data_IF_116204445167
#
_entry.id   IF_116204445167
#
_cell.length_a   1.000
_cell.length_b   1.000
_cell.length_c   1.000
_cell.angle_alpha   90.00
_cell.angle_beta   90.00
_cell.angle_gamma   90.00
#
_symmetry.space_group_name_H-M   'P 1'
#
loop_
_entity.id
_entity.type
_entity.pdbx_description
1 polymer ?
#
# COMPACT_ATOMS: atom_id res chain seq x y z
N UNK A 1 13.23 -4.44 -34.38
CA UNK A 1 13.46 -4.92 -32.82
C UNK A 1 13.13 -4.12 -31.71
N UNK A 2 12.78 -2.86 -31.35
CA UNK A 2 12.04 -1.87 -30.28
C UNK A 2 10.63 -2.19 -30.60
N UNK A 3 9.64 -2.81 -31.19
CA UNK A 3 8.69 -2.77 -31.11
C UNK A 3 7.63 -3.93 -30.66
N UNK A 4 8.70 -4.71 -30.88
CA UNK A 4 8.35 -5.74 -30.22
C UNK A 4 8.58 -6.44 -28.20
N UNK A 5 9.83 -5.58 -27.85
CA UNK A 5 10.22 -5.25 -26.93
C UNK A 5 8.74 -4.68 -25.75
N UNK A 6 8.57 -3.54 -27.11
CA UNK A 6 7.58 -2.52 -26.53
C UNK A 6 6.38 -3.23 -25.76
N UNK A 7 5.73 -3.69 -27.06
CA UNK A 7 4.64 -4.39 -26.78
C UNK A 7 4.74 -5.86 -25.78
N UNK A 8 5.75 -6.15 -25.61
CA UNK A 8 5.39 -7.71 -24.82
C UNK A 8 5.97 -7.12 -23.20
N UNK A 9 6.22 -5.65 -23.28
CA UNK A 9 6.91 -4.79 -21.97
C UNK A 9 5.28 -4.43 -21.11
N UNK A 10 4.27 -4.03 -22.25
CA UNK A 10 3.13 -3.13 -22.05
C UNK A 10 2.51 -4.15 -21.63
N UNK A 11 2.44 -5.58 -22.05
CA UNK A 11 1.31 -6.72 -22.49
C UNK A 11 1.55 -7.18 -20.66
N UNK A 12 2.94 -7.56 -20.20
CA UNK A 12 3.04 -8.08 -19.08
C UNK A 12 2.88 -7.10 -17.57
N UNK A 13 3.37 -6.04 -18.34
CA UNK A 13 3.22 -4.86 -17.06
C UNK A 13 1.47 -5.00 -17.11
N UNK A 14 0.40 -4.74 -17.80
CA UNK A 14 -0.74 -4.65 -17.74
C UNK A 14 -1.51 -5.69 -17.31
N UNK A 15 -0.54 -7.30 -17.54
CA UNK A 15 -1.21 -8.41 -16.98
C UNK A 15 -0.57 -8.97 -15.00
N UNK A 16 0.27 -8.19 -14.82
CA UNK A 16 1.05 -8.61 -13.87
C UNK A 16 1.05 -7.17 -13.03
N UNK A 17 0.74 -6.37 -12.99
CA UNK A 17 0.44 -5.02 -12.81
C UNK A 17 1.76 -4.17 -12.36
N UNK A 18 2.87 -4.87 -12.41
CA UNK A 18 4.47 -4.17 -12.03
C UNK A 18 4.55 -2.68 -12.79
N UNK A 19 5.23 -1.64 -12.60
CA UNK A 19 6.09 -1.04 -13.55
C UNK A 19 6.86 -1.49 -14.40
N UNK A 20 6.08 -0.86 -15.80
CA UNK A 20 6.73 -1.17 -17.21
C UNK A 20 8.59 -1.01 -16.77
N UNK A 21 9.07 -0.32 -16.22
CA UNK A 21 11.27 -0.32 -16.15
C UNK A 21 10.97 -1.62 -15.19
N UNK A 22 10.88 -1.78 -14.73
CA UNK A 22 10.62 -3.42 -13.31
C UNK A 22 10.59 -4.69 -14.46
N UNK A 23 9.39 -4.69 -15.24
CA UNK A 23 9.52 -5.52 -16.35
C UNK A 23 10.76 -5.32 -17.80
N UNK A 24 11.05 -4.07 -18.13
CA UNK A 24 11.98 -4.13 -18.67
C UNK A 24 13.38 -4.81 -18.64
N UNK A 25 13.63 -4.62 -17.11
CA UNK A 25 14.87 -5.08 -16.54
C UNK A 25 14.88 -6.29 -16.70
N UNK A 26 13.51 -6.98 -16.32
CA UNK A 26 13.35 -8.61 -16.20
C UNK A 26 13.90 -8.77 -17.74
N UNK A 27 13.12 -9.11 -18.80
CA UNK A 27 12.77 -8.25 -20.15
C UNK A 27 14.38 -8.83 -20.70
N UNK A 28 14.83 -7.60 -20.19
CA UNK A 28 16.65 -7.45 -20.47
C UNK A 28 17.57 -8.65 -19.97
N UNK A 29 17.18 -9.03 -18.65
CA UNK A 29 17.56 -10.15 -18.01
C UNK A 29 17.87 -11.70 -18.65
N UNK A 30 15.96 -11.90 -19.49
CA UNK A 30 15.78 -13.07 -19.63
C UNK A 30 15.96 -13.35 -21.38
N UNK A 31 16.47 -12.58 -21.85
CA UNK A 31 16.48 -11.98 -23.20
C UNK A 31 15.16 -12.41 -24.07
N UNK A 32 14.40 -11.80 -23.32
CA UNK A 32 13.18 -11.57 -24.01
C UNK A 32 11.85 -12.70 -23.81
N UNK A 33 12.77 -13.43 -22.83
CA UNK A 33 11.55 -14.62 -22.57
C UNK A 33 10.72 -13.86 -21.67
N UNK A 34 9.15 -14.20 -22.34
CA UNK A 34 8.24 -13.38 -21.81
C UNK A 34 7.58 -14.58 -20.11
N UNK A 35 7.37 -16.33 -21.13
CA UNK A 35 7.08 -16.87 -19.92
C UNK A 35 8.18 -16.96 -18.40
N UNK A 36 9.52 -17.17 -18.85
CA UNK A 36 10.33 -16.63 -17.50
C UNK A 36 10.00 -15.14 -16.87
N UNK A 37 9.89 -14.33 -17.45
CA UNK A 37 9.25 -13.05 -16.68
C UNK A 37 8.38 -13.47 -15.89
N UNK A 38 7.11 -13.72 -16.13
CA UNK A 38 5.83 -14.12 -15.65
C UNK A 38 6.30 -15.17 -14.12
N UNK A 39 6.99 -15.97 -14.81
CA UNK A 39 7.21 -16.89 -13.50
C UNK A 39 8.28 -16.30 -12.40
N UNK A 40 9.18 -15.48 -12.78
CA UNK A 40 9.77 -15.05 -11.69
C UNK A 40 8.74 -13.70 -11.20
N UNK A 41 8.40 -12.92 -11.38
CA UNK A 41 7.35 -12.14 -10.90
C UNK A 41 6.59 -13.19 -10.03
N UNK A 42 5.55 -14.50 -10.50
CA UNK A 42 4.87 -14.85 -9.71
C UNK A 42 5.44 -15.67 -8.58
N UNK A 43 6.94 -15.42 -8.85
CA UNK A 43 8.32 -16.27 -7.69
C UNK A 43 8.00 -15.13 -6.28
N UNK A 44 8.01 -14.03 -7.04
CA UNK A 44 8.32 -12.92 -5.33
C UNK A 44 6.79 -13.09 -4.59
N UNK A 45 7.55 -13.34 -2.97
CA UNK A 45 6.77 -13.57 -1.68
C UNK A 45 5.91 -12.30 -1.93
N UNK A 46 4.73 -12.73 -1.67
CA UNK A 46 3.53 -11.69 -1.20
C UNK A 46 3.61 -11.58 0.24
N UNK A 47 4.42 -10.69 0.81
CA UNK A 47 4.35 -10.74 1.93
C UNK A 47 3.83 -8.25 2.36
N UNK A 48 3.20 -8.14 1.58
CA UNK A 48 2.36 -7.07 2.17
C UNK A 48 0.99 -7.60 2.19
N UNK A 49 0.72 -7.53 3.53
CA UNK A 49 -1.03 -7.83 4.12
C UNK A 49 -2.00 -6.61 4.06
N UNK A 50 -2.41 -6.33 3.05
CA UNK A 50 -3.81 -5.42 3.15
C UNK A 50 -5.41 -5.43 4.03
N UNK A 51 -5.53 -5.06 4.62
CA UNK A 51 -6.38 -5.38 5.18
C UNK A 51 -7.46 -4.00 5.38
N UNK A 52 -8.38 -4.31 4.31
CA UNK A 52 -9.50 -2.67 3.96
C UNK A 52 -11.26 -3.59 4.81
N UNK A 53 -11.72 -2.48 4.94
CA UNK A 53 -13.06 -2.77 5.17
C UNK A 53 -13.87 -1.52 5.21
N UNK A 54 -14.96 -1.69 4.81
CA UNK A 54 -16.04 -0.90 5.26
C UNK A 54 -17.11 -0.92 6.61
N UNK A 55 -17.46 -0.17 7.80
CA UNK A 55 -18.14 -0.22 8.68
C UNK A 55 -19.14 0.82 8.38
N UNK A 56 -20.52 0.25 9.71
CA UNK A 56 -21.28 1.06 9.96
C UNK A 56 -21.69 1.24 11.36
N UNK A 57 -21.70 1.99 12.14
CA UNK A 57 -21.69 2.27 13.60
C UNK A 57 -23.19 2.87 14.19
N UNK A 58 -24.04 2.20 14.46
CA UNK A 58 -25.49 2.68 14.74
C UNK A 58 -25.23 3.81 15.50
N UNK A 59 -24.54 3.59 16.99
CA UNK A 59 -24.01 4.09 17.93
C UNK A 59 -23.73 5.11 17.99
N UNK A 60 -22.73 5.58 16.87
CA UNK A 60 -22.57 7.27 16.97
C UNK A 60 -23.09 7.44 15.21
N UNK A 61 -23.77 7.33 14.52
CA UNK A 61 -24.27 7.50 13.83
C UNK A 61 -23.24 7.80 12.67
N UNK A 62 -22.43 6.65 12.11
CA UNK A 62 -21.74 6.98 10.93
C UNK A 62 -21.17 5.71 10.60
N UNK A 63 -20.79 5.93 9.09
CA UNK A 63 -19.88 4.99 8.28
C UNK A 63 -18.88 5.28 7.80
N UNK A 64 -18.23 4.39 6.95
CA UNK A 64 -16.56 4.66 6.99
C UNK A 64 -16.47 3.43 6.36
N UNK A 65 -14.69 3.78 6.36
CA UNK A 65 -13.99 2.78 5.54
C UNK A 65 -12.36 3.39 6.15
N UNK A 66 -12.11 2.14 6.53
CA UNK A 66 -10.42 1.97 7.18
C UNK A 66 -9.84 0.99 6.26
N UNK A 67 -8.42 0.86 6.23
CA UNK A 67 -7.19 0.11 5.37
C UNK A 67 -6.20 0.10 6.91
N UNK A 68 -5.43 -0.95 6.48
CA UNK A 68 -3.95 -1.43 7.40
C UNK A 68 -2.97 -2.33 5.96
N UNK A 69 -2.46 -1.59 6.18
CA UNK A 69 -0.99 -2.28 5.23
C UNK A 69 0.25 -2.59 6.42
N UNK A 70 0.66 -4.17 6.20
CA UNK A 70 1.37 -4.82 7.44
C UNK A 70 2.21 -5.49 6.73
N UNK A 71 3.48 -5.22 6.61
CA UNK A 71 4.52 -6.43 6.10
C UNK A 71 4.73 -7.23 7.17
N UNK A 72 4.36 -8.56 6.75
CA UNK A 72 4.69 -9.81 7.44
C UNK A 72 6.04 -10.40 7.17
N UNK A 73 6.83 -9.80 6.30
CA UNK A 73 8.05 -10.26 6.57
C UNK A 73 8.88 -9.29 7.79
N UNK A 74 8.39 -7.87 7.30
CA UNK A 74 9.23 -7.30 8.67
C UNK A 74 8.32 -7.18 10.31
N UNK A 75 7.28 -7.99 9.98
CA UNK A 75 6.04 -7.34 11.13
C UNK A 75 6.60 -5.84 11.67
N UNK A 76 5.92 -5.22 10.64
CA UNK A 76 5.69 -4.12 11.14
C UNK A 76 4.56 -3.56 10.43
N UNK A 77 3.75 -2.49 11.01
CA UNK A 77 2.60 -1.88 9.81
C UNK A 77 3.23 -0.37 9.15
N UNK A 78 2.98 -0.79 7.94
CA UNK A 78 3.31 0.29 7.04
C UNK A 78 2.88 1.18 6.95
N UNK A 79 1.43 1.22 6.54
CA UNK A 79 0.39 2.54 6.75
C UNK A 79 -1.09 1.55 6.67
N UNK A 80 -1.32 3.12 7.39
CA UNK A 80 -3.01 2.86 7.94
C UNK A 80 -3.97 4.06 7.44
N UNK A 81 -5.15 4.19 7.12
CA UNK A 81 -5.96 5.01 7.81
C UNK A 81 -7.50 4.73 7.80
N UNK A 82 -8.03 5.43 8.38
CA UNK A 82 -9.44 5.79 8.84
C UNK A 82 -10.54 7.04 8.60
N UNK A 83 -11.31 6.70 8.02
CA UNK A 83 -12.47 7.82 7.55
C UNK A 83 -13.71 7.39 7.61
N UNK A 84 -14.44 8.09 8.56
CA UNK A 84 -15.74 8.08 9.41
C UNK A 84 -16.35 9.70 9.19
N UNK A 85 -17.36 9.33 8.04
CA UNK A 85 -18.50 10.18 7.84
C UNK A 85 -20.38 10.03 8.10
N UNK A 86 -21.14 10.58 8.35
CA UNK A 86 -22.69 10.10 8.62
C UNK A 86 -23.11 9.80 7.17
N UNK A 87 -22.44 10.25 6.20
CA UNK A 87 -23.42 9.99 4.42
C UNK A 87 -21.71 9.48 3.87
N UNK A 88 -21.32 8.27 4.04
CA UNK A 88 -20.12 7.74 3.70
C UNK A 88 -20.71 6.52 2.83
N UNK A 89 -20.43 6.63 1.51
CA UNK A 89 -20.54 5.53 0.19
C UNK A 89 -19.43 4.25 0.60
N UNK A 90 -20.19 3.54 0.80
CA UNK A 90 -19.16 2.23 0.72
C UNK A 90 -18.44 2.32 -0.68
N UNK A 91 -16.86 2.04 0.12
CA UNK A 91 -15.97 1.52 -0.91
C UNK A 91 -16.16 0.48 -2.11
N UNK A 92 -16.16 -0.24 -2.92
CA UNK A 92 -16.10 -1.34 -3.33
C UNK A 92 -14.65 -2.19 -2.91
N UNK A 93 -14.66 -2.92 -1.92
CA UNK A 93 -13.45 -3.46 -1.47
C UNK A 93 -12.97 -4.32 -2.56
N UNK A 94 -13.27 -4.85 -3.75
CA UNK A 94 -12.79 -6.04 -4.22
C UNK A 94 -11.84 -5.29 -5.55
N UNK A 95 -11.87 -3.69 -5.61
CA UNK A 95 -11.12 -3.45 -5.98
C UNK A 95 -9.43 -3.28 -6.16
N UNK A 96 -8.71 -3.24 -6.72
CA UNK A 96 -7.47 -2.89 -6.80
C UNK A 96 -6.82 -2.57 -5.73
N UNK A 97 -5.89 -2.56 -5.69
CA UNK A 97 -5.20 -1.82 -4.60
C UNK A 97 -4.67 -0.31 -4.78
N UNK A 98 -4.54 -0.42 -6.43
CA UNK A 98 -4.38 0.82 -7.33
C UNK A 98 -5.43 2.19 -7.21
N UNK A 99 -6.73 1.88 -7.60
CA UNK A 99 -7.51 2.10 -7.37
C UNK A 99 -8.44 2.62 -6.41
N UNK A 100 -7.71 1.47 -5.42
CA UNK A 100 -7.75 1.77 -3.73
C UNK A 100 -7.28 3.05 -3.22
N UNK A 101 -6.02 3.14 -3.77
CA UNK A 101 -5.21 4.46 -3.28
C UNK A 101 -5.87 5.58 -3.82
N UNK A 102 -5.87 5.65 -4.88
CA UNK A 102 -6.54 6.55 -5.67
C UNK A 102 -7.76 7.37 -4.91
N UNK A 103 -8.45 6.25 -4.37
CA UNK A 103 -10.06 6.95 -3.52
C UNK A 103 -9.71 7.13 -2.05
N UNK A 104 -8.67 6.70 -1.38
CA UNK A 104 -7.99 6.77 -0.28
C UNK A 104 -7.06 8.38 -0.69
N UNK A 105 -6.77 8.47 -1.83
CA UNK A 105 -6.12 10.27 -2.00
C UNK A 105 -7.17 11.15 -1.77
N UNK A 106 -8.22 10.62 -2.31
CA UNK A 106 -9.25 11.88 -2.58
C UNK A 106 -10.27 11.92 -1.43
N UNK A 107 -10.25 10.91 -0.34
CA UNK A 107 -10.73 11.06 0.96
C UNK A 107 -9.77 11.94 1.56
N UNK A 108 -8.43 11.73 1.72
CA UNK A 108 -7.20 12.63 2.30
C UNK A 108 -7.60 14.01 1.86
N UNK A 109 -7.65 14.62 0.39
CA UNK A 109 -7.68 15.85 0.27
C UNK A 109 -9.53 16.43 0.88
N UNK A 110 -10.19 15.52 1.17
CA UNK A 110 -11.39 16.50 1.61
C UNK A 110 -11.44 16.45 3.20
N UNK A 111 -10.41 16.86 3.90
CA UNK A 111 -10.10 17.01 5.48
C UNK A 111 -11.16 16.66 6.31
N UNK A 112 -12.27 15.74 5.95
CA UNK A 112 -13.24 15.46 6.52
C UNK A 112 -13.06 14.42 8.04
N UNK A 113 -12.02 14.13 8.33
CA UNK A 113 -11.71 13.22 8.94
C UNK A 113 -12.55 13.82 11.16
N UNK A 114 -13.15 12.16 11.44
CA UNK A 114 -12.87 12.48 12.60
C UNK A 114 -11.45 12.37 14.11
N UNK A 115 -11.36 13.44 13.87
CA UNK A 115 -9.92 13.73 14.88
C UNK A 115 -9.83 13.09 15.96
N UNK A 116 -11.37 12.34 16.61
CA UNK A 116 -10.92 11.67 17.88
C UNK A 116 -10.91 10.63 17.23
N UNK A 117 -11.54 10.01 16.49
CA UNK A 117 -11.82 8.32 16.13
C UNK A 117 -10.65 8.51 15.40
N UNK A 118 -10.00 8.89 15.03
CA UNK A 118 -8.58 8.79 14.13
C UNK A 118 -7.75 8.32 15.20
N UNK A 119 -7.58 9.41 16.90
CA UNK A 119 -6.57 9.19 17.74
C UNK A 119 -6.65 7.66 18.64
N UNK A 120 -8.25 7.29 18.39
CA UNK A 120 -8.19 6.24 19.28
C UNK A 120 -7.92 5.00 18.26
N UNK A 121 -8.60 5.04 16.86
CA UNK A 121 -7.59 4.17 15.83
C UNK A 121 -6.28 4.05 15.98
N UNK A 122 -5.58 5.23 15.42
CA UNK A 122 -4.35 4.94 15.84
C UNK A 122 -3.59 4.54 17.09
N UNK A 123 -3.61 4.69 18.03
CA UNK A 123 -3.53 4.25 19.31
C UNK A 123 -3.90 2.82 19.31
N UNK A 124 -4.81 2.27 19.42
CA UNK A 124 -4.95 0.70 19.49
C UNK A 124 -4.15 0.43 18.44
N UNK A 125 -4.05 0.32 17.11
CA UNK A 125 -3.61 -0.22 16.11
C UNK A 125 -1.81 -0.15 16.24
N UNK A 126 -1.72 0.96 16.92
CA UNK A 126 -0.13 0.77 17.89
C UNK A 126 0.28 0.09 18.98
N UNK A 127 -0.74 -0.32 19.57
CA UNK A 127 -0.56 -1.18 21.03
C UNK A 127 0.40 -2.40 20.65
N UNK A 128 1.37 -2.69 21.67
CA UNK A 128 2.33 -4.03 21.32
C UNK A 128 0.92 -5.05 21.44
N UNK A 129 0.05 -5.05 22.28
CA UNK A 129 -0.63 -6.53 21.80
C UNK A 129 -1.52 -6.64 20.54
N UNK A 130 -1.81 -5.32 19.64
CA UNK A 130 -2.16 -5.56 18.83
C UNK A 130 -1.03 -6.48 17.36
N UNK A 131 0.48 -5.69 17.35
CA UNK A 131 1.38 -5.68 16.73
C UNK A 131 1.57 -7.27 16.94
N UNK A 132 1.58 -7.97 18.55
CA UNK A 132 2.21 -9.20 18.52
C UNK A 132 0.79 -10.48 18.30
N UNK A 133 -0.35 -9.93 18.14
CA UNK A 133 -0.83 -11.18 17.45
C UNK A 133 -1.08 -10.77 15.89
N UNK A 134 -1.09 -10.08 15.44
CA UNK A 134 -0.49 -9.91 14.17
C UNK A 134 0.64 -10.08 13.58
N UNK A 135 1.65 -10.22 14.12
CA UNK A 135 2.66 -11.22 14.08
C UNK A 135 2.79 -12.26 14.45
N UNK A 136 2.10 -13.10 15.48
CA UNK A 136 1.59 -14.72 15.71
C UNK A 136 0.54 -14.83 14.31
N UNK A 137 -0.38 -13.93 14.32
CA UNK A 137 -1.34 -14.58 13.05
C UNK A 137 -0.33 -14.93 11.83
N UNK A 138 -0.03 -13.58 11.62
CA UNK A 138 0.92 -13.82 9.61
C UNK A 138 2.04 -14.91 9.72
N UNK A 139 2.68 -15.44 11.01
CA UNK A 139 3.89 -16.41 10.97
C UNK A 139 2.69 -17.86 11.02
N UNK A 140 1.64 -18.37 11.66
CA UNK A 140 0.77 -19.54 11.83
C UNK A 140 -0.09 -19.94 10.87
N UNK A 141 -0.53 -18.73 10.15
CA UNK A 141 -2.35 -18.76 9.98
C UNK A 141 -2.16 -18.01 8.12
N UNK A 142 -1.23 -17.30 7.44
CA UNK A 142 -1.80 -16.68 6.57
C UNK A 142 -1.74 -17.74 5.35
N UNK A 143 -0.88 -19.10 5.61
CA UNK A 143 -1.27 -20.20 4.54
C UNK A 143 -2.53 -20.37 4.38
N UNK A 144 -3.39 -20.29 5.53
CA UNK A 144 -4.67 -20.80 5.64
C UNK A 144 -5.72 -20.68 5.14
N UNK A 145 -5.52 -18.72 5.00
CA UNK A 145 -7.02 -18.43 4.36
C UNK A 145 -7.91 -18.15 5.33
N UNK A 146 -9.04 -19.10 5.33
CA UNK A 146 -9.83 -18.92 5.96
C UNK A 146 -9.88 -18.65 7.31
N UNK A 147 -8.90 -19.66 8.00
CA UNK A 147 -8.72 -19.27 9.49
C UNK A 147 -8.43 -18.12 9.79
N UNK A 148 -7.24 -17.27 9.18
CA UNK A 148 -6.16 -16.06 9.08
C UNK A 148 -7.60 -14.87 8.89
N UNK A 149 -8.31 -15.14 8.24
CA UNK A 149 -9.32 -13.95 8.17
C UNK A 149 -10.32 -14.01 9.19
N UNK A 150 -11.06 -15.11 9.87
CA UNK A 150 -12.21 -15.00 11.07
C UNK A 150 -11.24 -14.79 12.26
N UNK A 151 -9.62 -15.25 12.53
CA UNK A 151 -9.51 -14.61 13.38
C UNK A 151 -8.63 -12.91 13.90
N UNK A 152 -8.29 -12.71 12.07
CA UNK A 152 -8.22 -10.97 12.21
C UNK A 152 -9.37 -10.36 12.09
N UNK A 153 -10.55 -10.71 11.85
CA UNK A 153 -11.66 -10.30 12.01
C UNK A 153 -12.09 -10.05 13.76
N UNK A 154 -11.37 -10.84 13.92
CA UNK A 154 -11.83 -11.04 15.88
C UNK A 154 -11.26 -10.11 16.53
N UNK A 155 -9.88 -10.28 15.87
CA UNK A 155 -8.66 -9.29 16.51
C UNK A 155 -9.49 -7.56 16.40
N UNK A 156 -9.68 -7.40 15.01
CA UNK A 156 -10.01 -5.82 14.64
C UNK A 156 -10.97 -5.81 15.44
N UNK A 157 -12.06 -6.99 15.57
CA UNK A 157 -13.17 -5.87 16.76
C UNK A 157 -13.13 -5.82 17.54
N UNK A 158 -11.97 -6.52 18.20
CA UNK A 158 -11.39 -5.70 19.62
C UNK A 158 -11.29 -5.01 19.36
N UNK A 159 -9.87 -4.18 18.65
CA UNK A 159 -9.30 -3.19 18.66
C UNK A 159 -10.19 -2.11 18.53
N UNK A 160 -11.23 -2.27 17.78
CA UNK A 160 -12.12 -0.97 17.07
C UNK A 160 -13.84 -0.80 17.46
N UNK A 161 -13.38 -1.90 18.43
CA UNK A 161 -14.72 -1.85 19.76
C UNK A 161 -14.60 -0.26 20.89
N UNK A 162 -13.52 0.03 21.33
CA UNK A 162 -13.31 1.45 21.67
C UNK A 162 -13.20 2.47 20.81
N UNK A 163 -12.87 2.18 19.43
CA UNK A 163 -12.86 3.23 18.57
C UNK A 163 -14.47 4.09 18.22
N UNK A 164 -15.46 2.68 18.31
CA UNK A 164 -16.57 2.73 18.09
C UNK A 164 -17.30 3.18 19.31
N UNK A 165 -16.75 3.30 20.49
CA UNK A 165 -16.90 3.12 22.16
C UNK A 165 -18.44 2.18 22.68
N UNK A 166 -18.43 0.97 21.44
CA UNK A 166 -19.11 -0.07 21.86
C UNK A 166 -18.81 -1.24 20.75
N UNK A 167 -19.35 -2.90 20.88
CA UNK A 167 -19.03 -3.75 19.83
C UNK A 167 -20.47 -3.86 18.81
N UNK A 168 -21.46 -2.40 19.00
CA UNK A 168 -22.53 -2.82 18.17
C UNK A 168 -22.14 -1.74 16.82
N UNK A 169 -21.32 -2.58 15.81
CA UNK A 169 -20.99 -1.94 15.03
C UNK A 169 -20.79 -3.31 13.64
N UNK A 170 -21.05 -2.76 12.43
CA UNK A 170 -21.16 -4.14 11.37
C UNK A 170 -19.60 -3.63 10.79
N UNK A 171 -19.06 -4.69 9.97
CA UNK A 171 -17.52 -4.59 9.23
C UNK A 171 -17.76 -5.51 8.43
N UNK A 172 -17.89 -5.03 7.02
CA UNK A 172 -17.00 -5.98 5.79
C UNK A 172 -15.99 -5.57 5.69
N UNK A 173 -15.08 -6.52 5.16
CA UNK A 173 -13.92 -7.03 5.50
C UNK A 173 -12.90 -7.22 4.65
N UNK A 174 -12.38 -7.36 3.52
CA UNK A 174 -11.43 -7.95 2.59
C UNK A 174 -9.92 -7.80 2.72
N UNK A 175 -9.73 -8.62 2.04
CA UNK A 175 -8.29 -9.08 2.54
C UNK A 175 -7.39 -9.08 1.40
N UNK A 176 -6.37 -8.90 1.07
CA UNK A 176 -5.17 -8.41 -0.15
C UNK A 176 -3.71 -8.86 -0.13
N UNK A 177 -3.24 -9.79 -0.29
CA UNK A 177 -1.67 -10.17 -0.53
C UNK A 177 -1.37 -9.17 -1.78
N UNK A 178 -0.12 -8.57 -1.44
CA UNK A 178 0.77 -7.83 -2.43
C UNK A 178 2.13 -7.90 -1.96
N UNK A 179 3.17 -8.42 -3.44
CA UNK A 179 4.55 -8.14 -3.29
C UNK A 179 4.38 -6.80 -2.96
N UNK A 180 5.97 -6.41 -2.27
CA UNK A 180 6.40 -4.28 -1.91
C UNK A 180 6.67 -4.02 -3.06
N UNK A 181 6.72 -4.29 -4.88
CA UNK A 181 6.93 -4.06 -5.51
C UNK A 181 5.77 -3.38 -6.03
N UNK A 182 4.89 -3.49 -6.25
CA UNK A 182 2.84 -3.32 -6.01
C UNK A 182 2.64 -2.38 -5.34
N UNK A 183 2.93 -2.61 -3.98
CA UNK A 183 2.81 -1.78 -2.92
C UNK A 183 3.46 -0.07 -3.16
N UNK A 184 4.87 -0.52 -3.43
CA UNK A 184 5.66 1.23 -3.69
C UNK A 184 5.83 1.21 -4.60
N UNK A 185 4.64 0.88 -5.80
CA UNK A 185 4.75 1.59 -7.48
C UNK A 185 3.95 3.43 -6.75
N UNK A 186 5.04 4.26 -7.27
CA UNK A 186 4.26 5.11 -6.97
C UNK A 186 3.17 5.31 -8.05
N UNK A 187 1.84 6.50 -7.34
CA UNK A 187 0.45 6.58 -8.06
C UNK A 187 1.41 8.02 -9.11
N UNK A 188 0.86 7.39 -10.38
CA UNK A 188 1.11 8.76 -11.60
C UNK A 188 0.34 9.40 -10.92
N UNK A 189 0.91 11.05 -10.77
CA UNK A 189 0.45 12.19 -10.71
C UNK A 189 0.26 12.15 -12.11
N UNK A 190 -1.46 12.76 -12.69
CA UNK A 190 -1.65 12.98 -13.79
C UNK A 190 -1.15 14.40 -13.91
N UNK A 191 -0.43 14.84 -13.47
CA UNK A 191 0.15 16.38 -12.94
C UNK A 191 1.49 16.52 -14.04
N UNK A 192 2.71 15.55 -14.09
CA UNK A 192 3.65 14.86 -14.62
C UNK A 192 4.03 14.53 -15.89
N UNK A 193 2.79 14.71 -17.09
CA UNK A 193 2.88 14.23 -18.01
C UNK A 193 2.70 15.67 -19.21
N UNK A 194 2.54 17.22 -18.25
CA UNK A 194 2.71 18.38 -19.30
C UNK A 194 3.13 19.22 -18.55
N UNK A 195 5.11 18.96 -18.44
CA UNK A 195 5.44 20.18 -18.44
C UNK A 195 7.65 19.94 -19.16
N UNK A 196 7.19 19.41 -20.11
CA UNK A 196 8.54 19.75 -20.88
C UNK A 196 7.85 20.35 -22.52
N UNK A 197 7.53 21.90 -22.37
CA UNK A 197 7.15 22.67 -23.31
C UNK A 197 7.59 24.01 -22.95
N UNK A 198 9.36 23.79 -23.66
CA UNK A 198 10.37 24.60 -23.52
C UNK A 198 10.01 26.15 -23.09
N UNK A 199 9.96 26.85 -21.88
CA UNK A 199 9.74 28.24 -22.04
C UNK A 199 11.25 29.08 -22.06
N UNK A 200 11.12 30.17 -22.85
CA UNK A 200 12.21 30.60 -23.40
C UNK A 200 12.57 31.25 -22.03
N UNK A 201 14.07 31.43 -21.97
CA UNK A 201 15.22 31.79 -20.84
C UNK A 201 14.34 33.18 -20.46
N UNK A 202 13.95 33.73 -19.52
CA UNK A 202 14.22 35.51 -18.95
C UNK A 202 15.80 35.40 -18.40
N UNK A 203 16.54 35.84 -18.55
CA UNK A 203 17.64 36.28 -17.81
C UNK A 203 17.22 36.97 -16.42
N UNK A 204 18.21 36.58 -15.55
CA UNK A 204 18.60 37.28 -14.41
C UNK A 204 18.54 37.67 -12.83
N UNK A 205 19.17 37.38 -11.91
CA UNK A 205 19.45 37.52 -10.93
C UNK A 205 17.82 36.99 -9.63
N UNK A 206 18.76 36.43 -8.69
CA UNK A 206 19.87 36.13 -8.14
C UNK A 206 20.42 34.82 -6.97
N UNK A 207 21.40 34.41 -7.12
CA UNK A 207 22.05 33.33 -6.14
C UNK A 207 21.67 32.75 -4.64
N UNK A 208 20.86 32.02 -4.49
CA UNK A 208 21.28 31.08 -3.08
C UNK A 208 21.58 30.14 -3.71
N UNK A 209 22.52 29.71 -3.85
CA UNK A 209 23.56 28.63 -3.84
C UNK A 209 23.10 27.20 -2.12
N UNK A 210 21.88 26.43 -1.99
CA UNK A 210 21.90 25.80 -1.34
C UNK A 210 22.08 24.31 -1.78
N UNK A 211 23.32 23.97 -1.88
CA UNK A 211 24.21 22.75 -1.95
C UNK A 211 23.74 21.66 -0.77
N UNK A 212 22.57 20.79 -1.06
CA UNK A 212 22.46 19.33 -0.53
C UNK A 212 23.43 18.84 -0.55
N UNK A 213 24.20 18.78 0.20
CA UNK A 213 25.14 18.16 0.50
C UNK A 213 24.26 16.51 1.38
N UNK A 214 24.37 15.78 0.38
CA UNK A 214 23.38 13.92 0.43
C UNK A 214 24.99 13.59 1.03
N UNK A 215 25.46 13.45 2.58
CA UNK A 215 25.84 12.59 3.38
C UNK A 215 25.65 10.54 2.96
N UNK A 216 26.09 10.30 2.23
CA UNK A 216 25.72 8.68 1.58
C UNK A 216 27.07 7.99 2.50
N UNK A 217 26.04 7.21 3.55
CA UNK A 217 27.19 6.35 4.10
C UNK A 217 27.32 4.88 3.56
N UNK A 218 28.28 4.28 3.29
CA UNK A 218 28.50 3.23 2.43
C UNK A 218 28.68 2.16 3.52
N UNK A 219 27.52 1.14 3.88
CA UNK A 219 27.57 0.13 4.64
C UNK A 219 28.47 -1.07 3.71
N UNK A 220 29.93 -1.24 4.23
CA UNK A 220 31.11 -2.06 3.36
C UNK A 220 31.05 -3.26 4.68
N UNK A 221 30.16 -3.76 4.08
CA UNK A 221 30.25 -5.07 4.28
C UNK A 221 31.53 -5.77 4.27
N UNK A 222 32.41 -6.23 5.42
CA UNK A 222 33.62 -7.16 4.63
C UNK A 222 33.16 -8.28 4.47
N UNK A 223 33.35 -8.65 3.03
CA UNK A 223 33.95 -10.00 2.27
C UNK A 223 35.20 -10.26 3.27
N UNK A 224 35.17 -11.35 4.46
CA UNK A 224 36.05 -12.33 4.39
C UNK A 224 36.06 -13.53 3.66
N UNK A 225 37.14 -12.97 2.61
CA UNK A 225 37.82 -14.03 2.05
C UNK A 225 39.06 -14.35 2.77
N UNK A 226 38.69 -15.82 2.66
CA UNK A 226 40.08 -16.75 3.12
C UNK A 226 39.17 -18.65 3.30
#
# INVERSE_FOLDING_TARGET
>A
MSDFKEKTIIEVSMNTGYDPKVVELLYDFTNGDQEGIEKILASIHKNIVIIKANFESKTIDKKGFFYLAYDSGQYQVIEKGFFAFSHFENIDLQKSWDDLRKSILNFKMQDKFDKKMWSFYDREMGREAFLREMERLSTDFISKGNKFKTLLETLLGKVLAPVFYHKNFAMNMEIEFLDPFLFFKPLENPKEEESEEEKPISTNSEEENIIANLKVFPILDPINGK
#
